data_IF_609668648928
#
_entry.id   IF_609668648928
#
_cell.length_a   1.000
_cell.length_b   1.000
_cell.length_c   1.000
_cell.angle_alpha   90.00
_cell.angle_beta   90.00
_cell.angle_gamma   90.00
#
_symmetry.space_group_name_H-M   'P 1'
#
loop_
_entity.id
_entity.type
_entity.pdbx_description
1 polymer ?
#
# COMPACT_ATOMS: atom_id res chain seq x y z
N UNK A 1 -12.53 -14.22 -22.84
CA UNK A 1 -12.90 -14.74 -22.27
C UNK A 1 -12.07 -15.63 -21.37
N UNK A 2 -11.45 -16.46 -22.03
CA UNK A 2 -10.29 -17.65 -21.49
C UNK A 2 -9.06 -16.98 -21.10
N UNK A 3 -8.37 -15.68 -21.24
CA UNK A 3 -7.72 -14.84 -20.49
C UNK A 3 -8.09 -14.61 -19.42
N UNK A 4 -9.03 -14.62 -19.44
CA UNK A 4 -9.51 -13.26 -17.96
C UNK A 4 -9.77 -14.64 -16.58
N UNK A 5 -9.98 -15.77 -17.34
CA UNK A 5 -10.13 -16.93 -15.99
C UNK A 5 -9.14 -17.52 -16.09
N UNK A 6 -7.76 -17.58 -16.57
CA UNK A 6 -6.52 -17.95 -16.50
C UNK A 6 -5.87 -17.44 -15.35
N UNK A 7 -6.21 -15.74 -15.50
CA UNK A 7 -5.37 -14.47 -14.75
C UNK A 7 -6.03 -14.53 -13.28
N UNK A 8 -7.51 -14.80 -13.32
CA UNK A 8 -7.91 -15.23 -11.79
C UNK A 8 -7.79 -16.15 -10.72
N UNK A 9 -6.56 -15.74 -9.43
CA UNK A 9 -5.98 -16.74 -8.46
C UNK A 9 -7.36 -16.78 -7.04
N UNK A 10 -7.10 -17.62 -6.85
CA UNK A 10 -7.97 -17.55 -5.30
C UNK A 10 -6.52 -17.71 -4.03
N UNK A 11 -6.91 -17.07 -2.83
CA UNK A 11 -5.63 -17.40 -2.12
C UNK A 11 -6.32 -18.80 -1.19
N UNK A 12 -7.54 -18.90 -1.38
CA UNK A 12 -8.17 -20.32 -0.61
C UNK A 12 -9.29 -20.89 -1.56
N UNK A 13 -8.46 -21.60 -2.37
CA UNK A 13 -9.74 -22.43 -3.54
C UNK A 13 -10.47 -23.48 -2.78
N UNK A 14 -9.60 -23.76 -1.76
CA UNK A 14 -10.84 -25.03 -0.85
C UNK A 14 -12.58 -23.98 -0.51
N UNK A 15 -12.24 -22.92 -0.51
CA UNK A 15 -13.39 -22.15 -0.05
C UNK A 15 -14.47 -22.19 -1.13
N UNK A 16 -14.18 -22.22 -2.41
CA UNK A 16 -15.19 -22.63 -3.70
C UNK A 16 -15.68 -24.01 -3.83
N UNK A 17 -15.29 -24.63 -2.72
CA UNK A 17 -15.81 -26.50 -2.66
C UNK A 17 -17.42 -25.31 -1.99
N UNK A 18 -18.04 -24.71 -0.96
CA UNK A 18 -18.57 -23.65 -0.64
C UNK A 18 -20.10 -23.68 -1.69
N UNK A 19 -19.17 -23.32 -2.97
CA UNK A 19 -20.21 -23.42 -3.87
C UNK A 19 -20.92 -24.91 -4.33
N UNK A 20 -20.46 -25.99 -4.14
CA UNK A 20 -21.23 -27.37 -4.41
C UNK A 20 -22.49 -27.35 -3.17
N UNK A 21 -22.42 -26.47 -1.92
CA UNK A 21 -23.24 -26.74 -0.77
C UNK A 21 -24.27 -25.58 -1.31
N UNK A 22 -24.35 -24.75 -2.14
CA UNK A 22 -25.68 -23.99 -2.48
C UNK A 22 -27.18 -24.80 -2.78
N UNK A 23 -26.74 -26.43 -3.89
CA UNK A 23 -27.80 -27.00 -3.62
C UNK A 23 -28.69 -27.26 -2.22
N UNK A 24 -27.59 -27.41 -1.79
CA UNK A 24 -28.02 -28.07 -0.10
C UNK A 24 -28.79 -26.38 0.77
N UNK A 25 -28.25 -25.24 0.56
CA UNK A 25 -28.80 -24.77 0.91
C UNK A 25 -30.08 -24.29 0.49
N UNK A 26 -29.99 -24.04 -0.57
CA UNK A 26 -31.48 -24.43 -1.59
C UNK A 26 -32.54 -25.23 -0.71
N UNK A 27 -32.09 -26.11 -1.02
CA UNK A 27 -32.73 -27.43 0.10
C UNK A 27 -33.42 -26.96 1.49
N UNK A 28 -32.64 -26.27 2.37
CA UNK A 28 -32.93 -26.32 3.30
C UNK A 28 -33.75 -24.42 3.51
N UNK A 29 -33.85 -23.79 3.07
CA UNK A 29 -34.74 -22.43 2.49
C UNK A 29 -35.62 -22.80 1.61
N UNK A 30 -35.91 -24.14 1.21
CA UNK A 30 -37.41 -24.40 0.54
C UNK A 30 -38.22 -25.23 1.62
N UNK A 31 -37.57 -24.99 2.98
CA UNK A 31 -38.18 -25.17 4.15
C UNK A 31 -39.88 -24.72 4.50
N UNK A 32 -40.89 -24.86 3.59
CA UNK A 32 -42.31 -24.22 3.69
C UNK A 32 -42.93 -24.32 5.06
N UNK A 33 -43.35 -23.92 5.87
CA UNK A 33 -44.04 -24.37 7.19
C UNK A 33 -45.04 -25.46 6.78
N UNK A 34 -45.10 -26.45 7.89
CA UNK A 34 -46.17 -27.73 7.21
C UNK A 34 -47.43 -26.73 7.33
N UNK A 35 -48.35 -27.74 6.10
CA UNK A 35 -49.75 -27.18 5.87
C UNK A 35 -50.66 -27.03 7.47
N UNK A 36 -51.29 -25.60 7.15
CA UNK A 36 -51.90 -25.55 8.19
C UNK A 36 -53.17 -26.84 8.53
N UNK A 37 -53.53 -27.46 9.69
CA UNK A 37 -54.60 -28.31 9.71
C UNK A 37 -55.77 -27.84 10.06
N UNK A 38 -57.03 -28.13 8.93
CA UNK A 38 -58.18 -28.05 8.85
C UNK A 38 -59.12 -28.41 9.80
N UNK A 39 -59.22 -27.45 10.91
CA UNK A 39 -60.37 -27.93 11.90
C UNK A 39 -61.60 -27.61 11.65
N UNK A 40 -62.40 -27.87 11.69
CA UNK A 40 -63.89 -27.99 11.89
C UNK A 40 -64.69 -27.38 12.37
N UNK A 41 -64.52 -25.72 12.56
CA UNK A 41 -65.21 -25.34 13.33
C UNK A 41 -66.88 -25.11 13.18
N UNK A 42 -67.18 -25.66 13.84
CA UNK A 42 -69.17 -25.35 13.44
C UNK A 42 -69.69 -24.17 13.62
N UNK A 43 -69.60 -22.98 13.93
CA UNK A 43 -70.26 -21.96 14.24
C UNK A 43 -69.97 -21.25 12.93
N UNK A 44 -70.12 -21.32 11.80
CA UNK A 44 -70.15 -20.44 10.71
C UNK A 44 -70.99 -19.60 10.35
N UNK A 45 -71.67 -19.50 10.97
CA UNK A 45 -72.73 -18.54 11.09
C UNK A 45 -71.89 -17.09 11.84
N UNK A 46 -70.96 -16.93 12.06
CA UNK A 46 -70.63 -15.98 13.06
C UNK A 46 -69.62 -15.16 12.46
N UNK A 47 -69.12 -15.67 11.30
CA UNK A 47 -67.81 -15.31 10.39
C UNK A 47 -68.09 -14.94 8.65
N UNK A 48 -69.61 -15.13 8.78
CA UNK A 48 -70.26 -14.72 7.28
C UNK A 48 -69.98 -12.99 6.78
N UNK A 49 -69.95 -12.02 8.29
CA UNK A 49 -69.53 -10.67 8.28
C UNK A 49 -68.22 -9.80 8.43
N UNK A 50 -67.09 -10.92 8.29
CA UNK A 50 -65.70 -10.51 8.31
C UNK A 50 -65.51 -10.98 6.98
N UNK A 51 -65.34 -9.47 5.89
CA UNK A 51 -64.61 -9.28 4.94
C UNK A 51 -63.60 -9.93 5.20
N UNK A 52 -63.03 -10.83 4.28
CA UNK A 52 -61.30 -11.86 4.35
C UNK A 52 -60.54 -10.68 3.73
N UNK A 53 -59.87 -9.99 4.55
CA UNK A 53 -58.40 -9.06 4.33
C UNK A 53 -57.45 -10.27 4.21
N UNK A 54 -57.19 -10.30 3.11
CA UNK A 54 -55.83 -10.27 2.12
C UNK A 54 -54.54 -12.16 2.80
N UNK A 55 -54.99 -13.07 1.92
CA UNK A 55 -54.19 -14.38 2.29
C UNK A 55 -52.55 -13.71 1.93
N UNK A 56 -51.94 -13.82 3.18
CA UNK A 56 -50.42 -13.55 2.83
C UNK A 56 -50.11 -14.90 2.08
N UNK A 57 -48.94 -14.54 0.68
CA UNK A 57 -48.62 -15.21 -0.17
C UNK A 57 -48.30 -16.38 0.68
N UNK A 58 -48.45 -17.68 0.47
CA UNK A 58 -47.90 -19.05 1.45
C UNK A 58 -46.45 -18.96 0.49
N UNK A 59 -45.88 -18.85 -0.29
CA UNK A 59 -44.65 -18.85 -1.07
C UNK A 59 -43.84 -18.03 -1.07
N UNK A 60 -42.20 -18.17 -0.70
CA UNK A 60 -41.19 -17.22 -1.47
C UNK A 60 -41.47 -17.05 -2.65
N UNK A 61 -41.46 -16.18 -3.14
CA UNK A 61 -41.71 -15.75 -4.77
C UNK A 61 -40.07 -16.22 -5.28
N UNK A 62 -39.98 -17.19 -6.21
CA UNK A 62 -38.92 -17.73 -6.82
C UNK A 62 -37.42 -16.93 -7.06
N UNK A 63 -37.81 -15.56 -7.00
CA UNK A 63 -36.53 -14.34 -7.73
C UNK A 63 -35.99 -14.11 -5.69
N UNK A 64 -36.78 -14.13 -4.99
CA UNK A 64 -36.47 -13.63 -3.87
C UNK A 64 -35.15 -15.11 -3.42
N UNK A 65 -35.79 -15.81 -3.70
CA UNK A 65 -34.28 -17.25 -3.50
C UNK A 65 -33.63 -17.40 -4.47
N UNK A 66 -33.68 -16.71 -5.29
CA UNK A 66 -32.91 -16.99 -6.93
C UNK A 66 -31.56 -15.84 -5.91
N UNK A 67 -31.99 -14.55 -5.56
CA UNK A 67 -31.29 -13.18 -4.85
C UNK A 67 -30.74 -13.91 -3.73
N UNK A 68 -31.23 -15.09 -2.78
CA UNK A 68 -30.58 -15.27 -1.59
C UNK A 68 -29.07 -16.19 -2.34
N UNK A 69 -29.33 -16.65 -2.87
CA UNK A 69 -28.14 -17.64 -4.04
C UNK A 69 -27.28 -17.06 -4.46
N UNK A 70 -27.90 -15.67 -4.92
CA UNK A 70 -26.34 -15.04 -5.46
C UNK A 70 -25.84 -14.28 -4.36
N UNK A 71 -26.36 -13.84 -3.31
CA UNK A 71 -25.99 -13.07 -2.05
C UNK A 71 -24.91 -14.51 -1.72
N UNK A 72 -25.28 -15.88 -1.59
CA UNK A 72 -24.30 -16.71 -0.54
C UNK A 72 -23.30 -16.94 -1.75
N UNK A 73 -23.50 -17.14 -2.93
CA UNK A 73 -22.33 -16.96 -4.01
C UNK A 73 -21.67 -16.16 -4.15
N UNK A 74 -21.75 -14.56 -4.14
CA UNK A 74 -20.79 -13.45 -3.81
C UNK A 74 -20.10 -13.35 -2.31
N UNK A 75 -20.70 -13.98 -1.25
CA UNK A 75 -19.76 -14.16 -0.06
C UNK A 75 -19.35 -15.03 -0.31
N UNK A 76 -19.62 -16.49 -0.46
CA UNK A 76 -18.40 -17.51 -0.70
C UNK A 76 -17.21 -17.01 -2.17
N UNK A 77 -17.50 -16.15 -3.33
CA UNK A 77 -16.79 -15.55 -3.58
C UNK A 77 -15.49 -14.68 -2.84
N UNK A 78 -16.35 -14.12 -1.85
CA UNK A 78 -15.43 -12.99 -1.29
C UNK A 78 -14.74 -13.60 -0.08
N UNK A 79 -14.71 -14.20 0.55
CA UNK A 79 -14.24 -15.10 1.33
C UNK A 79 -13.20 -16.02 0.89
N UNK A 80 -13.17 -16.37 -0.63
CA UNK A 80 -12.37 -16.97 -1.23
C UNK A 80 -10.63 -15.98 -2.16
N UNK A 81 -11.27 -14.84 -1.51
CA UNK A 81 -10.28 -14.08 -2.07
C UNK A 81 -9.80 -13.81 -3.49
N UNK A 82 -10.42 -14.07 -4.34
CA UNK A 82 -10.35 -13.57 -5.42
C UNK A 82 -9.47 -12.25 -6.00
N UNK A 83 -8.20 -12.60 -6.48
CA UNK A 83 -7.31 -11.82 -7.13
C UNK A 83 -6.86 -11.46 -8.24
N UNK A 84 -6.81 -10.31 -9.11
CA UNK A 84 -6.26 -10.88 -10.44
C UNK A 84 -5.11 -10.51 -10.73
N UNK A 85 -4.61 -11.81 -11.45
CA UNK A 85 -2.94 -11.65 -11.30
C UNK A 85 -2.02 -11.96 -12.66
N UNK A 86 -2.80 -10.86 -13.85
CA UNK A 86 -2.24 -11.43 -15.13
C UNK A 86 -1.01 -11.35 -15.02
N UNK A 87 -0.37 -12.36 -15.67
CA UNK A 87 1.30 -12.51 -16.16
C UNK A 87 1.62 -14.08 -15.12
N UNK A 88 0.74 -14.59 -14.61
CA UNK A 88 1.20 -15.89 -13.74
C UNK A 88 0.74 -16.93 -14.86
N UNK A 89 1.40 -17.44 -16.27
CA UNK A 89 1.71 -18.06 -16.68
C UNK A 89 2.63 -18.89 -15.83
N UNK A 90 2.43 -19.52 -14.38
CA UNK A 90 3.46 -20.76 -14.25
C UNK A 90 3.48 -22.00 -15.08
N UNK A 91 4.44 -21.49 -15.76
CA UNK A 91 5.24 -22.39 -16.76
C UNK A 91 6.68 -22.05 -17.24
N UNK A 92 7.81 -22.13 -16.03
CA UNK A 92 9.11 -22.11 -16.43
C UNK A 92 9.80 -21.31 -17.08
N UNK A 93 10.08 -19.64 -16.50
CA UNK A 93 10.49 -19.03 -17.04
C UNK A 93 11.88 -18.86 -16.05
N UNK A 94 12.74 -19.78 -16.31
CA UNK A 94 14.03 -19.37 -15.54
C UNK A 94 14.95 -18.25 -15.71
N UNK A 95 13.89 -17.26 -16.12
CA UNK A 95 14.79 -15.86 -16.10
C UNK A 95 15.12 -15.23 -15.39
N UNK A 96 16.78 -14.72 -15.02
CA UNK A 96 17.33 -14.13 -13.82
C UNK A 96 15.91 -12.87 -13.58
N UNK A 97 16.47 -13.05 -11.74
CA UNK A 97 15.04 -12.07 -11.06
C UNK A 97 15.96 -10.83 -10.34
N UNK A 98 15.84 -9.61 -10.81
CA UNK A 98 16.41 -8.07 -10.65
C UNK A 98 15.46 -8.06 -9.83
N UNK A 99 15.76 -7.84 -8.33
CA UNK A 99 15.04 -7.21 -7.29
C UNK A 99 15.76 -5.66 -7.09
N UNK A 100 14.80 -4.85 -7.50
CA UNK A 100 15.13 -3.33 -6.99
C UNK A 100 14.06 -2.33 -5.87
N UNK A 101 15.18 -1.88 -5.21
CA UNK A 101 14.63 -1.63 -3.95
C UNK A 101 14.69 0.27 -3.92
N UNK A 102 13.70 1.24 -3.59
CA UNK A 102 13.88 1.95 -2.90
C UNK A 102 14.60 2.15 -2.07
N UNK A 103 15.68 2.88 -1.76
CA UNK A 103 16.42 2.97 0.16
C UNK A 103 16.66 4.40 0.05
N UNK A 104 15.52 5.33 -0.17
CA UNK A 104 16.08 6.80 -0.28
C UNK A 104 15.21 6.70 1.45
N UNK A 105 15.22 8.12 1.49
CA UNK A 105 14.31 8.64 3.12
C UNK A 105 13.04 8.65 3.24
N UNK A 106 12.27 8.45 1.90
CA UNK A 106 11.15 7.93 1.71
C UNK A 106 10.82 6.76 2.02
N UNK A 107 11.61 5.49 1.91
CA UNK A 107 11.78 4.54 2.27
C UNK A 107 11.79 3.96 3.68
N UNK A 108 11.83 5.09 4.89
CA UNK A 108 12.21 4.89 5.67
C UNK A 108 11.23 4.35 6.74
N UNK A 109 10.05 4.73 6.20
CA UNK A 109 8.84 4.83 7.12
C UNK A 109 8.28 3.31 7.23
N UNK A 110 8.13 2.40 6.31
CA UNK A 110 7.70 1.04 5.87
C UNK A 110 8.89 0.23 5.91
N UNK A 111 9.84 0.81 6.08
CA UNK A 111 11.48 -0.16 6.08
C UNK A 111 11.21 -1.61 6.43
N UNK A 112 10.74 -1.81 7.41
CA UNK A 112 10.32 -3.27 7.99
C UNK A 112 9.34 -3.80 6.93
N UNK A 113 8.20 -3.54 6.25
CA UNK A 113 7.27 -4.08 5.82
C UNK A 113 8.25 -4.32 4.17
N UNK A 114 9.04 -3.44 3.80
CA UNK A 114 9.87 -3.48 2.47
C UNK A 114 10.72 -4.96 2.94
N UNK A 115 11.40 -4.77 4.10
CA UNK A 115 12.11 -5.89 4.11
C UNK A 115 11.82 -7.42 4.47
N UNK A 116 10.48 -7.49 4.75
CA UNK A 116 9.57 -8.71 5.14
C UNK A 116 8.82 -9.56 3.46
N UNK A 117 9.03 -8.03 2.79
CA UNK A 117 8.67 -8.83 1.28
C UNK A 117 9.71 -9.26 0.90
N UNK A 118 11.12 -8.62 0.91
CA UNK A 118 12.47 -8.85 0.19
C UNK A 118 12.73 -10.15 0.61
N UNK A 119 12.28 -10.98 1.84
CA UNK A 119 12.74 -11.80 2.26
C UNK A 119 11.71 -13.30 1.35
N UNK A 120 10.36 -12.58 1.67
CA UNK A 120 9.70 -13.30 0.98
C UNK A 120 9.87 -13.85 -0.77
N UNK A 121 10.17 -13.10 -1.28
CA UNK A 121 10.82 -12.84 -2.67
C UNK A 121 12.18 -13.77 -2.75
N UNK A 122 12.49 -13.81 -2.17
CA UNK A 122 14.02 -14.26 -2.00
C UNK A 122 13.63 -16.15 -1.68
N UNK A 123 12.98 -15.98 -0.81
CA UNK A 123 12.35 -17.25 -0.47
C UNK A 123 11.59 -18.34 -1.33
N UNK A 124 10.72 -17.42 -2.54
CA UNK A 124 9.91 -17.93 -3.73
C UNK A 124 11.30 -18.14 -4.58
N UNK A 125 11.87 -17.02 -4.96
CA UNK A 125 12.96 -17.25 -5.52
C UNK A 125 13.97 -18.50 -5.88
N UNK A 126 14.32 -18.68 -4.51
CA UNK A 126 14.93 -19.76 -3.49
C UNK A 126 14.33 -21.12 -4.08
N UNK A 127 12.67 -21.44 -3.64
CA UNK A 127 11.87 -22.52 -3.99
C UNK A 127 11.95 -23.27 -5.82
N UNK A 128 11.81 -21.84 -6.62
CA UNK A 128 12.16 -21.85 -7.76
C UNK A 128 13.73 -22.06 -8.61
N UNK A 129 14.67 -22.33 -7.72
CA UNK A 129 16.23 -22.24 -8.29
C UNK A 129 16.47 -20.86 -9.32
N UNK A 130 16.29 -19.47 -8.80
CA UNK A 130 16.56 -18.59 -9.87
C UNK A 130 17.01 -17.69 -9.50
N UNK A 131 18.45 -17.31 -10.26
CA UNK A 131 19.40 -16.47 -10.06
C UNK A 131 18.77 -15.10 -9.90
N UNK A 132 19.23 -14.30 -8.74
CA UNK A 132 18.74 -13.08 -7.97
C UNK A 132 19.85 -12.19 -8.16
N UNK A 133 19.68 -10.96 -8.94
CA UNK A 133 20.39 -9.78 -8.11
C UNK A 133 20.00 -8.41 -7.56
N UNK A 134 20.48 -8.28 -6.58
CA UNK A 134 19.79 -7.16 -6.05
C UNK A 134 20.47 -6.02 -6.52
N UNK A 135 19.48 -4.62 -6.37
CA UNK A 135 19.73 -3.23 -6.43
C UNK A 135 19.08 -2.00 -5.68
N UNK A 136 19.65 -1.23 -5.42
CA UNK A 136 19.23 -0.04 -4.48
C UNK A 136 19.44 1.04 -5.18
N UNK A 137 18.61 2.10 -5.33
CA UNK A 137 18.48 3.53 -6.04
C UNK A 137 18.80 4.42 -5.41
N UNK A 138 19.32 4.27 -4.19
CA UNK A 138 19.73 5.71 -3.63
C UNK A 138 21.47 5.17 -3.69
N UNK A 139 22.04 6.64 -4.05
CA UNK A 139 23.33 6.75 -4.18
C UNK A 139 23.93 6.18 -3.30
N UNK A 140 25.15 5.73 -3.06
CA UNK A 140 26.43 5.49 -2.33
C UNK A 140 27.71 5.42 -3.02
N UNK A 141 28.36 5.84 -1.74
CA UNK A 141 29.57 6.33 -2.10
C UNK A 141 30.53 5.09 -3.03
N UNK A 142 30.68 3.83 -2.36
CA UNK A 142 31.02 2.57 -3.10
C UNK A 142 29.65 2.07 -3.55
N UNK A 143 29.34 2.00 -5.00
CA UNK A 143 28.74 1.36 -5.55
C UNK A 143 28.59 0.09 -5.30
N UNK A 144 27.52 -0.54 -5.45
CA UNK A 144 27.68 -1.98 -5.23
C UNK A 144 27.29 -2.88 -6.73
N UNK A 145 27.89 -3.92 -6.89
CA UNK A 145 28.21 -4.45 -8.01
C UNK A 145 26.67 -5.32 -8.56
N UNK A 146 26.89 -4.90 -9.64
CA UNK A 146 25.43 -5.47 -10.43
C UNK A 146 25.71 -6.99 -10.64
N UNK A 147 25.77 -8.00 -9.57
CA UNK A 147 26.40 -9.15 -9.90
C UNK A 147 25.15 -9.83 -9.76
N UNK A 148 24.90 -11.48 -10.29
CA UNK A 148 24.37 -12.42 -9.10
C UNK A 148 24.98 -13.48 -8.49
N UNK A 149 23.57 -13.91 -7.54
CA UNK A 149 23.98 -14.21 -6.54
C UNK A 149 23.06 -15.37 -6.03
N UNK A 150 23.47 -16.34 -5.17
CA UNK A 150 22.51 -17.41 -4.60
C UNK A 150 21.48 -16.66 -3.66
N UNK A 151 20.26 -17.07 -3.18
CA UNK A 151 19.05 -16.68 -2.36
C UNK A 151 19.91 -16.23 -0.93
N UNK A 152 20.89 -17.23 -0.29
CA UNK A 152 22.17 -17.31 1.15
C UNK A 152 22.66 -15.55 1.15
N UNK A 153 23.43 -15.62 0.36
CA UNK A 153 23.97 -14.66 -0.33
C UNK A 153 22.93 -13.39 -0.37
N UNK A 154 21.96 -13.06 -1.08
CA UNK A 154 21.12 -12.26 -1.09
C UNK A 154 20.27 -12.02 -0.13
N UNK A 155 20.26 -12.77 0.65
CA UNK A 155 19.65 -12.86 2.45
C UNK A 155 20.27 -11.97 2.76
N UNK A 156 21.78 -12.21 2.98
CA UNK A 156 23.06 -11.35 3.86
C UNK A 156 22.97 -9.53 3.37
N UNK A 157 22.74 -9.75 2.08
CA UNK A 157 22.79 -8.17 1.36
C UNK A 157 21.52 -7.23 2.00
N UNK A 158 20.20 -8.21 2.00
CA UNK A 158 18.96 -7.28 2.51
C UNK A 158 18.77 -7.11 3.78
N UNK A 159 19.85 -8.20 5.24
CA UNK A 159 20.07 -7.78 6.11
C UNK A 159 20.67 -6.56 6.65
N UNK A 160 21.88 -6.65 5.32
CA UNK A 160 22.57 -5.20 5.93
C UNK A 160 22.20 -4.13 5.05
N UNK A 161 21.07 -4.16 4.36
CA UNK A 161 20.58 -2.72 3.91
C UNK A 161 19.51 -2.04 5.07
N UNK A 162 19.98 -0.50 4.69
CA UNK A 162 19.46 0.44 5.40
C UNK A 162 19.13 1.29 4.79
N UNK A 163 17.21 2.01 4.72
CA UNK A 163 17.04 3.43 4.41
C UNK A 163 17.70 4.94 4.62
N UNK A 164 18.27 5.27 3.19
CA UNK A 164 19.22 6.52 3.38
C UNK A 164 18.67 7.75 3.51
N UNK A 165 19.05 8.76 4.12
CA UNK A 165 18.91 10.50 4.14
C UNK A 165 19.03 10.91 3.09
N UNK A 166 18.70 10.11 1.59
CA UNK A 166 19.08 10.70 0.47
C UNK A 166 17.78 10.60 -0.90
N UNK A 167 17.86 11.33 -1.47
CA UNK A 167 17.04 11.06 -3.14
C UNK A 167 17.37 9.90 -3.47
N UNK A 168 16.74 9.16 -4.41
CA UNK A 168 17.49 8.06 -5.31
C UNK A 168 17.65 8.69 -6.42
N UNK A 169 18.42 7.86 -7.20
CA UNK A 169 19.56 8.02 -8.30
C UNK A 169 19.12 7.46 -9.43
N UNK A 170 17.90 7.59 -9.59
CA UNK A 170 16.95 6.06 -10.78
C UNK A 170 18.08 6.29 -12.04
N UNK A 171 18.37 7.39 -12.39
CA UNK A 171 18.95 7.52 -14.04
C UNK A 171 20.32 6.68 -13.97
N UNK A 172 21.14 7.59 -12.55
CA UNK A 172 22.25 6.00 -13.01
C UNK A 172 22.48 4.99 -12.41
N UNK A 173 21.41 4.61 -12.12
CA UNK A 173 21.19 2.90 -11.34
C UNK A 173 20.67 2.68 -12.78
N UNK A 174 19.70 3.23 -13.57
CA UNK A 174 19.58 2.51 -15.23
C UNK A 174 20.59 2.77 -16.19
N UNK A 175 21.48 3.43 -16.07
CA UNK A 175 22.52 2.91 -17.16
C UNK A 175 23.28 1.95 -16.80
N UNK A 176 23.50 1.76 -15.32
CA UNK A 176 24.32 0.87 -14.77
C UNK A 176 23.76 -0.62 -14.83
N UNK A 177 22.27 -1.06 -15.26
CA UNK A 177 21.45 -1.55 -15.47
C UNK A 177 21.59 -1.99 -16.74
N UNK A 178 21.45 -1.05 -17.39
CA UNK A 178 21.48 -1.62 -19.39
C UNK A 178 22.98 -2.10 -19.89
N UNK A 179 24.11 -1.77 -19.15
CA UNK A 179 25.28 -2.36 -18.99
C UNK A 179 25.19 -3.88 -18.40
N UNK A 180 24.87 -3.94 -17.43
CA UNK A 180 24.76 -5.10 -16.30
C UNK A 180 24.35 -5.95 -17.27
N UNK A 181 22.77 -6.12 -17.77
CA UNK A 181 22.19 -6.85 -18.58
C UNK A 181 21.89 -6.89 -20.49
N UNK A 182 22.67 -6.02 -20.58
CA UNK A 182 23.20 -6.08 -22.36
C UNK A 182 22.82 -7.63 -22.99
N UNK A 183 24.02 -8.62 -22.03
CA UNK A 183 23.60 -9.54 -22.74
C UNK A 183 22.46 -10.65 -22.32
N UNK A 184 21.64 -10.00 -21.76
CA UNK A 184 20.36 -10.61 -20.80
C UNK A 184 19.63 -10.85 -22.15
N UNK A 185 18.83 -12.53 -22.23
CA UNK A 185 17.39 -12.67 -23.03
C UNK A 185 16.62 -12.55 -22.87
N UNK A 186 16.58 -12.49 -21.14
CA UNK A 186 15.02 -12.63 -20.42
C UNK A 186 15.42 -12.03 -19.38
N UNK A 187 14.72 -11.14 -18.38
CA UNK A 187 14.74 -10.58 -17.31
C UNK A 187 13.56 -10.63 -16.86
N UNK A 188 13.31 -11.10 -15.45
CA UNK A 188 12.03 -10.50 -14.74
C UNK A 188 12.90 -9.02 -13.61
N UNK A 189 11.89 -8.44 -13.47
CA UNK A 189 11.92 -7.39 -12.62
C UNK A 189 11.44 -6.84 -12.05
N UNK A 190 11.69 -6.95 -10.34
CA UNK A 190 10.42 -6.73 -9.50
C UNK A 190 10.98 -5.07 -8.68
N UNK A 191 10.44 -4.42 -8.55
CA UNK A 191 10.52 -2.75 -8.11
C UNK A 191 9.64 -2.47 -7.09
N UNK A 192 10.36 -2.26 -5.87
CA UNK A 192 10.18 -2.09 -4.23
C UNK A 192 9.98 -0.45 -4.65
N UNK A 193 8.72 0.09 -5.24
CA UNK A 193 9.24 1.78 -5.02
C UNK A 193 8.96 2.42 -3.75
N UNK A 194 9.32 3.34 -3.67
CA UNK A 194 8.82 4.07 -2.57
C UNK A 194 7.67 5.01 -2.39
N UNK A 195 6.76 4.98 -3.44
CA UNK A 195 5.60 5.35 -4.18
C UNK A 195 5.70 7.02 -4.10
N UNK A 196 6.71 7.34 -4.21
CA UNK A 196 6.89 9.42 -4.80
C UNK A 196 7.42 9.23 -5.95
N UNK A 197 7.20 10.01 -6.81
CA UNK A 197 7.36 10.17 -8.88
C UNK A 197 8.51 11.55 -7.99
N UNK A 198 9.64 11.40 -8.16
CA UNK A 198 10.83 12.35 -7.74
C UNK A 198 11.07 12.37 -9.03
N UNK A 199 10.27 12.83 -10.35
CA UNK A 199 9.89 13.52 -11.94
C UNK A 199 11.26 12.55 -12.32
N UNK A 200 10.76 11.06 -12.13
CA UNK A 200 11.69 9.88 -12.58
C UNK A 200 11.56 8.80 -12.82
N UNK A 201 10.15 8.85 -11.86
CA UNK A 201 9.68 7.18 -11.39
C UNK A 201 9.22 6.88 -13.34
N UNK A 202 8.72 6.99 -13.58
CA UNK A 202 8.28 6.99 -15.32
C UNK A 202 9.05 6.39 -16.14
N UNK A 203 10.36 7.52 -16.43
CA UNK A 203 11.27 6.89 -17.47
C UNK A 203 11.90 6.09 -16.83
N UNK A 204 12.52 6.12 -15.45
CA UNK A 204 12.85 4.82 -14.91
C UNK A 204 12.08 3.07 -14.97
N UNK A 205 10.62 3.41 -14.38
CA UNK A 205 9.38 2.21 -14.85
C UNK A 205 9.92 1.85 -16.81
N UNK A 206 10.19 2.83 -17.35
CA UNK A 206 9.50 2.19 -19.08
C UNK A 206 11.39 2.19 -19.11
N UNK A 207 11.93 2.29 -18.41
CA UNK A 207 13.70 2.00 -18.35
C UNK A 207 14.12 0.75 -18.55
N UNK A 208 13.26 0.20 -17.19
CA UNK A 208 13.33 -1.19 -16.79
C UNK A 208 12.91 -2.24 -17.59
N UNK A 209 11.67 -1.67 -18.59
CA UNK A 209 11.12 -2.61 -19.12
C UNK A 209 11.62 -2.89 -20.76
N UNK A 210 12.77 -1.80 -20.62
CA UNK A 210 13.42 -1.72 -22.38
C UNK A 210 14.51 -2.63 -21.56
N UNK A 211 15.23 -3.23 -20.42
CA UNK A 211 16.18 -3.82 -20.69
C UNK A 211 16.07 -5.33 -21.09
N UNK A 212 17.20 -6.08 -21.38
CA UNK A 212 17.09 -7.10 -21.98
C UNK A 212 16.68 -7.21 -23.37
N UNK A 213 16.99 -6.10 -23.72
CA UNK A 213 16.68 -5.69 -25.51
C UNK A 213 14.98 -5.50 -25.44
N UNK A 214 14.60 -5.32 -24.46
CA UNK A 214 13.02 -5.10 -24.49
C UNK A 214 12.39 -6.10 -24.08
N UNK A 215 12.92 -7.12 -23.40
CA UNK A 215 12.15 -8.49 -23.23
C UNK A 215 12.11 -8.61 -21.72
N UNK A 216 12.09 -7.44 -21.01
CA UNK A 216 12.10 -7.77 -19.09
C UNK A 216 10.63 -7.35 -18.94
N UNK A 217 10.34 -8.49 -17.96
CA UNK A 217 9.03 -8.10 -17.50
C UNK A 217 9.16 -7.49 -15.96
N UNK A 218 8.52 -6.20 -15.83
CA UNK A 218 8.49 -5.30 -15.20
C UNK A 218 7.55 -5.17 -13.71
N UNK A 219 7.65 -5.95 -12.84
CA UNK A 219 6.49 -5.70 -11.77
C UNK A 219 6.90 -4.47 -10.74
N UNK A 220 5.69 -3.67 -10.37
CA UNK A 220 6.20 -2.47 -9.82
C UNK A 220 5.31 -2.78 -8.30
N UNK A 221 5.92 -2.87 -7.17
CA UNK A 221 5.08 -2.92 -5.65
C UNK A 221 5.38 -1.59 -5.25
N UNK A 222 3.73 -1.02 -4.76
CA UNK A 222 3.56 0.69 -4.45
C UNK A 222 3.19 0.24 -3.24
N UNK A 223 3.47 1.34 -2.34
CA UNK A 223 3.03 1.20 -0.55
C UNK A 223 1.52 1.92 -0.92
N UNK A 224 0.87 1.38 0.16
CA UNK A 224 -0.29 2.08 0.07
C UNK A 224 -0.41 3.86 0.01
N UNK A 225 -1.24 4.51 -0.57
CA UNK A 225 -1.20 6.10 -0.24
C UNK A 225 -1.44 6.57 0.72
N UNK A 226 -2.12 5.68 1.98
CA UNK A 226 -2.04 6.69 3.45
C UNK A 226 -0.95 6.22 3.76
N UNK A 227 0.21 5.36 3.35
CA UNK A 227 1.53 5.28 4.01
C UNK A 227 2.79 5.93 3.70
N UNK A 228 2.22 6.37 2.39
CA UNK A 228 3.38 7.88 2.18
C UNK A 228 3.52 8.45 3.00
N UNK A 229 5.24 8.98 2.95
CA UNK A 229 5.58 9.88 3.89
C UNK A 229 5.20 11.49 4.06
N UNK A 230 5.10 12.08 5.18
CA UNK A 230 5.19 12.98 5.45
C UNK A 230 6.66 14.18 5.08
N UNK A 231 6.77 15.17 4.80
CA UNK A 231 7.94 15.69 4.69
C UNK A 231 7.48 17.28 5.41
N UNK A 232 8.69 18.20 6.01
CA UNK A 232 8.78 19.18 6.24
C UNK A 232 9.23 20.30 5.14
N UNK A 233 8.44 21.57 4.77
CA UNK A 233 9.04 22.22 3.61
C UNK A 233 9.82 23.01 5.20
N UNK A 234 10.66 24.76 4.77
CA UNK A 234 10.79 25.30 5.21
C UNK A 234 10.00 26.67 5.89
N UNK A 235 10.51 26.85 7.52
CA UNK A 235 9.51 27.28 7.74
C UNK A 235 9.31 28.81 8.16
N UNK A 236 8.53 29.37 7.95
CA UNK A 236 8.06 30.93 7.91
C UNK A 236 8.07 31.95 9.19
N UNK A 237 8.35 32.97 8.99
CA UNK A 237 8.19 33.99 10.44
C UNK A 237 7.71 34.82 9.57
N UNK A 238 6.15 34.77 9.52
CA UNK A 238 5.75 35.91 9.14
C UNK A 238 4.53 37.02 10.49
N UNK A 239 4.34 37.66 10.52
CA UNK A 239 3.67 39.00 11.11
C UNK A 239 3.65 38.61 12.71
N UNK A 240 5.42 37.75 13.37
CA UNK A 240 5.52 37.63 14.32
C UNK A 240 5.42 36.63 14.66
N UNK A 241 4.18 35.63 14.08
CA UNK A 241 4.03 34.21 14.17
C UNK A 241 5.08 33.15 13.52
N UNK A 242 5.37 32.19 14.07
CA UNK A 242 5.97 31.13 13.23
C UNK A 242 4.99 29.92 12.89
N UNK A 243 4.89 29.99 11.35
CA UNK A 243 4.59 28.90 10.69
C UNK A 243 5.44 27.92 10.38
N UNK A 244 4.57 26.53 10.74
CA UNK A 244 5.16 25.43 10.26
C UNK A 244 4.24 25.01 8.86
N UNK A 245 5.70 24.20 7.91
CA UNK A 245 4.45 23.81 6.71
C UNK A 245 5.10 22.63 6.16
N UNK A 246 3.74 21.29 6.24
CA UNK A 246 4.23 20.35 5.73
C UNK A 246 3.39 20.10 4.29
N UNK A 247 4.23 18.59 3.45
CA UNK A 247 4.22 18.40 2.14
C UNK A 247 3.34 17.06 2.40
N UNK A 248 3.01 16.47 1.74
CA UNK A 248 2.61 15.05 1.18
C UNK A 248 2.06 14.84 -0.60
N UNK A 249 2.28 13.83 -0.50
CA UNK A 249 1.74 13.31 -2.06
C UNK A 249 0.22 13.58 -1.99
N UNK A 250 -0.16 14.22 -2.99
CA UNK A 250 -1.38 14.46 -3.52
C UNK A 250 -2.48 13.01 -3.35
N UNK A 251 -3.48 13.15 -2.03
CA UNK A 251 -3.84 11.89 -2.08
C UNK A 251 -5.16 12.17 -1.72
N UNK A 252 -5.99 11.20 -1.71
CA UNK A 252 -7.75 11.51 -1.15
C UNK A 252 -7.70 10.97 0.21
N UNK A 253 -7.99 12.48 1.09
CA UNK A 253 -8.40 11.87 2.61
C UNK A 253 -7.90 13.03 3.69
N UNK A 254 -8.86 13.61 5.16
CA UNK A 254 -7.85 14.28 5.40
C UNK A 254 -6.85 13.34 6.30
N UNK A 255 -5.73 13.86 6.67
CA UNK A 255 -4.95 13.60 7.29
C UNK A 255 -4.18 14.45 7.92
N UNK A 256 -3.55 13.70 9.77
CA UNK A 256 -3.48 15.10 10.30
C UNK A 256 -2.20 14.52 10.73
N UNK A 257 -0.83 15.66 11.38
CA UNK A 257 0.36 15.03 11.72
C UNK A 257 0.60 16.25 13.03
N UNK A 258 1.15 15.74 13.77
CA UNK A 258 1.65 16.61 15.06
C UNK A 258 3.63 16.97 14.76
N UNK A 259 3.58 18.39 14.71
CA UNK A 259 4.99 18.70 14.38
C UNK A 259 5.48 19.10 16.04
N UNK A 260 6.68 18.46 16.42
CA UNK A 260 7.44 18.65 17.39
C UNK A 260 8.41 20.21 17.20
N UNK A 261 8.42 21.05 18.00
CA UNK A 261 10.18 21.68 18.14
C UNK A 261 10.72 21.46 19.12
N UNK A 262 12.18 21.05 18.62
CA UNK A 262 13.03 20.75 19.96
C UNK A 262 14.52 21.47 20.17
N UNK A 263 14.16 21.91 21.18
CA UNK A 263 15.72 22.48 21.79
C UNK A 263 16.85 21.51 21.56
N UNK A 264 18.10 22.09 21.39
CA UNK A 264 19.63 21.46 21.24
C UNK A 264 19.83 20.37 22.29
N UNK A 265 19.09 20.79 23.36
CA UNK A 265 19.35 19.42 24.49
C UNK A 265 18.33 18.57 24.49
N UNK A 266 17.59 18.43 23.48
CA UNK A 266 16.48 17.60 23.07
C UNK A 266 14.97 17.55 23.91
N UNK A 267 14.97 18.62 24.20
CA UNK A 267 13.68 18.85 25.14
C UNK A 267 12.86 19.56 24.20
N UNK A 268 11.40 19.24 24.55
CA UNK A 268 10.66 19.60 23.36
C UNK A 268 9.70 20.98 24.00
N UNK A 269 9.59 21.97 23.27
CA UNK A 269 9.62 23.39 23.20
C UNK A 269 8.06 23.79 22.82
N UNK A 270 7.08 23.39 22.02
CA UNK A 270 5.80 23.47 21.62
C UNK A 270 5.99 22.25 20.26
N UNK A 271 4.30 21.81 20.87
CA UNK A 271 3.79 20.91 19.68
C UNK A 271 2.56 21.72 18.98
N UNK A 272 2.39 21.40 17.96
CA UNK A 272 1.44 21.92 16.66
C UNK A 272 0.75 20.95 16.08
N UNK A 273 -0.44 21.12 16.38
CA UNK A 273 -1.21 19.76 14.95
C UNK A 273 -1.63 20.80 13.70
N UNK A 274 -1.15 19.69 12.50
CA UNK A 274 -1.55 20.19 11.43
C UNK A 274 -2.20 19.18 10.50
N UNK A 275 -3.26 20.09 9.85
CA UNK A 275 -4.20 19.21 8.98
C UNK A 275 -4.12 19.68 7.98
N UNK A 276 -4.17 18.69 7.25
CA UNK A 276 -4.34 18.43 5.46
C UNK A 276 -5.69 18.47 4.99
N UNK A 277 -6.28 19.53 4.27
CA UNK A 277 -7.46 19.93 3.83
C UNK A 277 -8.08 19.21 2.81
N UNK A 278 -8.92 17.55 2.79
CA UNK A 278 -9.18 17.23 1.14
C UNK A 278 -7.92 16.41 0.69
N UNK A 279 -7.55 17.00 -0.84
CA UNK A 279 -6.16 16.75 -1.08
C UNK A 279 -5.36 17.69 -1.62
N UNK A 280 -5.75 18.71 -0.94
CA UNK A 280 -4.39 19.55 -0.47
C UNK A 280 -2.87 18.79 -0.25
N UNK A 281 -2.21 19.17 -1.38
CA UNK A 281 -0.36 18.75 -0.98
C UNK A 281 0.17 19.70 0.09
N UNK A 282 -0.53 20.76 0.52
CA UNK A 282 0.04 21.61 1.35
C UNK A 282 -0.63 21.75 2.78
N UNK A 283 -0.23 21.74 4.10
CA UNK A 283 -0.60 22.10 5.15
C UNK A 283 0.14 23.14 6.15
N UNK A 284 -0.19 24.17 6.32
CA UNK A 284 0.77 25.13 7.47
C UNK A 284 -0.39 25.44 8.94
N UNK A 285 0.29 25.25 9.78
CA UNK A 285 -0.16 25.57 11.13
C UNK A 285 0.76 26.95 11.89
N UNK A 286 0.16 27.99 12.79
CA UNK A 286 1.09 28.24 13.39
C UNK A 286 1.69 28.08 14.58
N UNK A 287 2.69 28.02 15.09
CA UNK A 287 3.37 27.29 16.51
C UNK A 287 3.44 28.78 17.01
N UNK A 288 2.91 28.19 18.31
CA UNK A 288 2.45 29.40 19.19
C UNK A 288 3.97 29.19 19.97
N UNK A 289 4.92 30.16 19.87
CA UNK A 289 6.08 30.19 20.61
C UNK A 289 6.89 31.63 21.04
N UNK A 290 6.67 31.66 22.38
CA UNK A 290 7.41 33.08 22.97
C UNK A 290 8.51 33.03 22.42
N UNK A 291 9.37 34.27 22.17
CA UNK A 291 10.38 34.81 21.37
C UNK A 291 11.54 34.47 21.62
N UNK A 292 11.71 33.84 23.17
CA UNK A 292 12.62 33.07 24.30
C UNK A 292 12.93 31.82 23.54
N UNK A 293 11.84 31.26 23.39
CA UNK A 293 11.60 29.84 23.09
C UNK A 293 11.96 29.48 21.34
N UNK A 294 11.02 30.11 20.57
CA UNK A 294 11.94 30.08 19.38
C UNK A 294 13.50 30.45 18.73
N UNK A 295 14.21 31.15 20.07
CA UNK A 295 15.70 31.25 19.77
C UNK A 295 16.46 29.75 20.21
N UNK A 296 15.94 29.21 21.25
CA UNK A 296 16.25 27.69 21.53
C UNK A 296 15.82 26.52 20.19
N UNK A 297 14.84 27.26 19.43
CA UNK A 297 14.39 25.59 18.19
C UNK A 297 15.61 25.25 17.75
N UNK A 298 16.00 24.00 17.77
CA UNK A 298 17.21 23.92 16.78
C UNK A 298 16.35 22.85 15.54
N UNK A 299 15.68 21.75 15.82
CA UNK A 299 14.83 21.37 14.82
C UNK A 299 13.31 21.06 15.01
N UNK A 300 12.73 20.73 14.30
CA UNK A 300 11.01 20.40 14.16
C UNK A 300 11.11 19.24 13.20
N UNK A 301 10.21 18.43 14.36
CA UNK A 301 10.27 16.86 13.74
C UNK A 301 8.71 16.80 13.68
N UNK A 302 7.95 16.05 12.86
CA UNK A 302 7.17 15.15 12.74
C UNK A 302 6.96 13.73 13.72
N UNK A 303 5.88 14.04 14.53
CA UNK A 303 5.84 12.44 15.22
C UNK A 303 5.28 11.42 14.86
N UNK A 304 5.92 10.50 15.09
CA UNK A 304 5.45 9.33 14.82
C UNK A 304 5.84 8.68 12.87
N UNK A 305 6.19 9.66 11.89
CA UNK A 305 7.42 10.03 10.95
C UNK A 305 8.99 9.86 11.32
N UNK A 306 9.63 8.76 10.94
CA UNK A 306 11.10 8.27 11.22
C UNK A 306 12.16 8.27 9.65
N UNK A 307 11.89 9.89 9.20
CA UNK A 307 12.55 9.86 7.98
C UNK A 307 13.00 11.17 7.98
N UNK A 308 14.08 11.55 6.51
CA UNK A 308 14.86 11.99 7.02
C UNK A 308 14.27 13.67 6.65
N UNK A 309 13.02 13.89 6.17
CA UNK A 309 12.59 14.79 5.11
C UNK A 309 11.24 15.22 6.72
N UNK A 310 11.11 14.06 7.36
CA UNK A 310 9.94 14.36 8.55
C UNK A 310 11.23 15.61 9.62
N UNK A 311 12.06 15.84 9.17
CA UNK A 311 13.06 16.60 10.12
C UNK A 311 13.37 17.69 9.83
N UNK A 312 12.96 19.28 9.95
CA UNK A 312 13.93 20.50 9.49
C UNK A 312 14.91 20.76 10.86
N UNK A 313 15.73 21.13 9.87
CA UNK A 313 17.12 21.94 11.00
C UNK A 313 17.79 23.07 11.11
N UNK A 314 17.43 23.66 12.19
CA UNK A 314 17.43 25.45 11.98
C UNK A 314 19.24 25.31 12.03
N UNK A 315 19.36 26.70 11.35
CA UNK A 315 21.03 27.20 11.66
C UNK A 315 21.20 28.14 12.05
N UNK A 316 22.09 28.77 12.59
CA UNK A 316 22.27 30.12 13.31
C UNK A 316 21.58 31.59 12.31
N UNK A 317 20.96 31.59 11.13
CA UNK A 317 20.33 32.74 10.57
C UNK A 317 19.06 32.57 11.50
N UNK A 318 18.24 31.51 11.55
CA UNK A 318 16.99 32.05 12.60
C UNK A 318 17.33 32.46 13.31
N UNK A 319 18.68 32.57 14.31
CA UNK A 319 18.47 32.99 15.61
C UNK A 319 18.60 34.65 15.49
N UNK A 320 17.35 35.36 15.68
CA UNK A 320 17.89 37.03 16.05
C UNK A 320 18.87 37.31 17.01
N UNK A 321 19.17 37.50 16.58
CA UNK A 321 20.77 38.89 17.61
C UNK A 321 20.21 39.78 17.81
N UNK A 322 20.74 39.73 19.44
CA UNK A 322 20.23 41.12 20.40
C UNK A 322 21.41 41.54 20.17
N UNK A 323 21.77 42.50 18.97
CA UNK A 323 22.61 43.22 20.00
C UNK A 323 22.50 44.37 20.95
N UNK A 324 23.65 44.10 22.05
CA UNK A 324 23.55 45.05 23.46
C UNK A 324 24.16 46.33 23.11
#
# INVERSE_FOLDING_TARGET
>A
MMAFLQALTFTTPVALAGLLLLPVIWWLLRFTPPKPQTVKFPPLRLLLELVSNQEQPDKTPWWLMLLRLAIAALVILGVSHPFYAPGQTAAGTSAPLLIIVDDSWAAAKDWTLRRTMLNEIVAEARENDVTLTLATTAPSARETDIVARDADATLQQIAALEPKALGPDRAKLLARLKTGFAAATSLHVIWLSDGLDQASATTFAEGLASLAGGSAQVDAILPDAAALPLALAAPSAEGGQFKVHLLRSPSAGLREANIRAVAANGRSLADVRVEFAGNAAEAEAALDLPLELRNEVQRLEILGERNAAATYLFDDRWRRKTIA
#
